data_IF_498081044146
#
_entry.id   IF_498081044146
#
_cell.length_a   1.000
_cell.length_b   1.000
_cell.length_c   1.000
_cell.angle_alpha   90.00
_cell.angle_beta   90.00
_cell.angle_gamma   90.00
#
_symmetry.space_group_name_H-M   'P 1'
#
loop_
_entity.id
_entity.type
_entity.pdbx_description
1 polymer ?
#
# COMPACT_ATOMS: atom_id res chain seq x y z
N UNK A 1 -10.13 -11.68 -6.30
CA UNK A 1 -9.39 -11.07 -4.75
C UNK A 1 -8.27 -9.61 -5.37
N UNK A 2 -8.28 -8.69 -4.56
CA UNK A 2 -7.72 -7.08 -5.17
C UNK A 2 -6.12 -7.61 -5.41
N UNK A 3 -5.09 -8.87 -4.96
CA UNK A 3 -3.41 -8.32 -5.32
C UNK A 3 -3.15 -7.81 -6.53
N UNK A 4 -3.87 -9.16 -7.56
CA UNK A 4 -3.21 -9.43 -8.67
C UNK A 4 -3.53 -7.88 -9.11
N UNK A 5 -4.62 -7.54 -9.34
CA UNK A 5 -5.18 -5.83 -9.99
C UNK A 5 -4.42 -5.13 -9.29
N UNK A 6 -3.53 -4.53 -8.05
CA UNK A 6 -3.12 -4.02 -7.39
C UNK A 6 -1.70 -4.19 -8.35
N UNK A 7 -0.84 -5.60 -8.27
CA UNK A 7 0.42 -5.46 -8.60
C UNK A 7 0.33 -4.85 -9.78
N UNK A 8 -0.58 -5.07 -11.20
CA UNK A 8 -0.94 -4.28 -12.19
C UNK A 8 -0.76 -3.16 -12.61
N UNK A 9 -1.30 -2.06 -11.29
CA UNK A 9 -2.12 -1.43 -11.31
C UNK A 9 -0.56 -0.33 -11.01
N UNK A 10 0.16 -1.06 -9.97
CA UNK A 10 1.30 -0.53 -9.14
C UNK A 10 2.18 -0.54 -10.50
N UNK A 11 2.58 -1.52 -10.81
CA UNK A 11 3.36 -1.80 -12.26
C UNK A 11 3.64 -0.67 -13.10
N UNK A 12 2.41 -0.29 -13.79
CA UNK A 12 1.79 0.69 -14.36
C UNK A 12 1.89 2.16 -14.06
N UNK A 13 2.06 2.39 -12.86
CA UNK A 13 2.26 3.47 -11.87
C UNK A 13 0.32 4.80 -12.16
N UNK A 14 -0.24 3.44 -11.99
CA UNK A 14 -1.96 4.04 -12.13
C UNK A 14 -1.94 4.10 -10.80
N UNK A 15 -2.16 5.15 -10.38
CA UNK A 15 -2.58 5.61 -8.92
C UNK A 15 -4.37 5.80 -8.85
N UNK A 16 -4.09 6.04 -9.54
CA UNK A 16 -6.28 6.26 -9.79
C UNK A 16 -7.41 5.02 -9.82
N UNK A 17 -6.17 3.46 -10.37
CA UNK A 17 -7.08 2.68 -10.10
C UNK A 17 -6.67 1.75 -8.96
N UNK A 18 -5.20 2.23 -8.52
CA UNK A 18 -5.22 1.67 -6.86
C UNK A 18 -5.93 2.86 -6.02
N UNK A 19 -6.33 3.92 -6.23
CA UNK A 19 -7.41 4.80 -5.21
C UNK A 19 -8.47 3.91 -5.74
N UNK A 20 -9.47 3.42 -6.52
CA UNK A 20 -10.47 2.82 -6.50
C UNK A 20 -10.33 1.65 -6.45
N UNK A 21 -9.27 0.36 -5.34
CA UNK A 21 -9.73 -0.39 -4.92
C UNK A 21 -9.91 -0.20 -3.34
N UNK A 22 -10.30 1.24 -2.65
CA UNK A 22 -10.18 1.65 -1.80
C UNK A 22 -11.78 2.27 -1.18
N UNK A 23 -12.17 2.02 0.14
CA UNK A 23 -13.21 2.95 -0.21
C UNK A 23 -13.31 4.16 0.16
N UNK A 24 -14.80 5.27 0.04
CA UNK A 24 -13.91 6.78 -0.05
C UNK A 24 -13.55 6.92 1.52
N UNK A 25 -14.05 6.29 2.22
CA UNK A 25 -13.76 6.78 4.06
C UNK A 25 -12.84 5.61 4.36
N UNK A 26 -11.39 5.24 2.73
CA UNK A 26 -10.86 4.15 4.01
C UNK A 26 -9.16 5.15 4.53
N UNK A 27 -8.65 4.60 5.75
CA UNK A 27 -7.36 5.24 6.21
C UNK A 27 -6.60 4.04 6.23
N UNK A 28 -5.02 4.83 5.93
CA UNK A 28 -3.99 4.10 6.35
C UNK A 28 -2.90 4.43 7.29
N UNK A 29 -2.75 3.72 8.60
CA UNK A 29 -2.32 4.05 9.61
C UNK A 29 -1.02 3.99 9.24
N UNK A 30 0.61 4.51 9.73
CA UNK A 30 1.54 4.28 9.69
C UNK A 30 2.02 4.20 10.92
N UNK A 31 2.66 2.78 11.24
CA UNK A 31 2.82 2.62 12.83
C UNK A 31 4.31 3.12 12.86
N UNK A 32 4.80 3.57 12.16
CA UNK A 32 6.43 4.54 12.26
C UNK A 32 6.26 5.42 13.50
N UNK A 33 4.87 6.25 13.21
CA UNK A 33 4.54 7.60 13.89
C UNK A 33 3.60 7.71 14.42
N UNK A 34 2.27 6.84 14.11
CA UNK A 34 1.09 6.55 14.68
C UNK A 34 0.46 7.38 13.76
N UNK A 35 1.00 8.15 12.60
CA UNK A 35 0.03 9.28 11.65
C UNK A 35 -1.13 8.35 10.77
N UNK A 36 -1.71 9.25 10.37
CA UNK A 36 -3.07 8.46 9.38
C UNK A 36 -3.39 9.41 8.93
N UNK A 37 -3.87 8.39 7.57
CA UNK A 37 -3.82 9.30 6.01
C UNK A 37 -4.96 9.11 5.48
N UNK A 38 -6.16 9.55 4.90
CA UNK A 38 -7.43 9.52 4.24
C UNK A 38 -6.82 8.52 2.97
N UNK A 39 -7.60 8.11 1.74
CA UNK A 39 -7.80 7.02 0.52
C UNK A 39 -6.97 8.40 0.09
N UNK A 40 -7.32 9.66 -0.34
CA UNK A 40 -7.00 10.67 -1.30
C UNK A 40 -6.02 11.38 -0.88
N UNK A 41 -5.44 11.50 0.43
CA UNK A 41 -4.17 12.02 1.07
C UNK A 41 -3.16 10.90 0.33
N UNK A 42 -3.51 9.66 0.28
CA UNK A 42 -2.70 8.59 0.17
C UNK A 42 -2.73 8.80 -1.56
N UNK A 43 -3.27 8.85 -2.07
CA UNK A 43 -3.75 9.11 -3.66
C UNK A 43 -2.48 10.22 -4.38
N UNK A 44 -2.96 11.59 -3.76
CA UNK A 44 -1.91 12.36 -3.94
C UNK A 44 -0.49 12.37 -3.36
N UNK A 45 0.01 11.98 -2.14
CA UNK A 45 1.26 11.40 -2.00
C UNK A 45 1.71 10.25 -2.91
N UNK A 46 1.04 9.32 -3.65
CA UNK A 46 1.81 8.38 -4.51
C UNK A 46 1.73 8.92 -5.55
N UNK A 47 0.78 10.27 -6.05
CA UNK A 47 0.86 10.88 -7.65
C UNK A 47 1.89 11.33 -7.80
N UNK A 48 2.68 12.16 -6.85
CA UNK A 48 3.94 12.79 -7.06
C UNK A 48 5.37 11.38 -6.54
N UNK A 49 5.08 10.38 -5.83
CA UNK A 49 6.48 9.46 -5.57
C UNK A 49 6.18 8.29 -6.42
N UNK A 50 4.97 7.88 -7.10
CA UNK A 50 4.85 6.08 -7.24
C UNK A 50 6.23 6.26 -8.31
N UNK A 51 6.65 7.06 -9.38
CA UNK A 51 7.67 6.68 -9.96
C UNK A 51 9.00 6.71 -9.71
N UNK A 52 9.44 7.74 -8.08
CA UNK A 52 10.42 7.18 -7.67
C UNK A 52 10.82 6.53 -6.65
N UNK A 53 9.74 5.79 -6.16
CA UNK A 53 9.50 4.53 -5.41
C UNK A 53 10.21 3.41 -6.15
N UNK A 54 11.12 2.29 -5.93
CA UNK A 54 11.39 0.97 -6.23
C UNK A 54 10.45 -0.39 -5.49
N UNK A 55 9.82 -1.21 -5.29
CA UNK A 55 9.18 -2.29 -4.75
C UNK A 55 9.49 -3.18 -5.54
N UNK A 56 9.96 -3.91 -4.41
CA UNK A 56 11.07 -5.29 -4.79
C UNK A 56 10.13 -6.50 -3.92
N UNK A 57 10.42 -7.75 -4.24
CA UNK A 57 9.54 -8.75 -3.75
C UNK A 57 8.57 -8.73 -3.48
N UNK A 58 6.85 -8.23 -3.87
CA UNK A 58 5.86 -7.95 -3.86
C UNK A 58 5.15 -9.29 -3.58
N UNK A 59 4.49 -9.66 -2.56
CA UNK A 59 4.12 -11.10 -2.29
C UNK A 59 2.72 -10.55 -1.55
N UNK A 60 2.13 -11.66 -1.63
CA UNK A 60 0.78 -11.74 -1.29
C UNK A 60 0.79 -12.97 0.00
N UNK A 61 0.69 -12.62 1.06
CA UNK A 61 0.65 -13.85 2.57
C UNK A 61 -0.70 -13.99 2.62
N UNK A 62 -1.63 -13.72 2.08
CA UNK A 62 -2.71 -14.31 2.54
C UNK A 62 -3.63 -13.12 2.53
N UNK A 63 -4.62 -13.42 1.45
CA UNK A 63 -6.19 -12.21 1.25
C UNK A 63 -7.17 -13.50 1.10
N UNK A 64 -8.66 -12.74 1.58
CA UNK A 64 -9.62 -13.04 1.60
C UNK A 64 -10.48 -12.37 0.80
N UNK A 65 -11.66 -12.18 1.02
CA UNK A 65 -13.07 -11.13 1.21
C UNK A 65 -12.87 -9.99 2.46
N UNK A 66 -12.17 -10.79 3.28
CA UNK A 66 -11.91 -9.61 4.56
C UNK A 66 -10.99 -8.77 4.53
N UNK A 67 -9.37 -9.47 4.00
CA UNK A 67 -8.45 -9.04 4.48
C UNK A 67 -7.26 -9.38 3.32
N UNK A 68 -6.22 -8.69 3.15
CA UNK A 68 -5.45 -8.47 2.18
C UNK A 68 -4.21 -8.55 3.57
N UNK A 69 -3.06 -9.01 3.23
CA UNK A 69 -1.72 -9.32 3.83
C UNK A 69 -0.69 -9.27 2.68
N UNK A 70 0.41 -8.30 2.98
CA UNK A 70 1.31 -8.20 1.51
C UNK A 70 2.58 -7.83 2.47
N UNK A 71 3.38 -8.31 1.54
CA UNK A 71 5.13 -7.92 1.97
C UNK A 71 6.05 -7.86 1.49
N UNK A 72 6.75 -6.28 0.95
CA UNK A 72 7.47 -6.21 -0.03
C UNK A 72 8.48 -5.25 0.49
N UNK A 73 9.70 -5.02 -0.75
CA UNK A 73 10.76 -4.50 0.04
C UNK A 73 10.71 -2.87 -0.89
N UNK A 74 10.66 -1.96 0.07
CA UNK A 74 10.51 -0.48 -0.59
C UNK A 74 11.93 0.26 -0.76
N UNK A 75 12.51 1.13 -1.95
CA UNK A 75 13.58 1.40 -2.24
C UNK A 75 13.16 2.88 -2.04
N UNK A 76 13.93 3.67 -1.58
CA UNK A 76 13.21 5.68 -1.14
C UNK A 76 14.65 6.17 -1.97
N UNK A 77 13.80 7.21 -3.01
CA UNK A 77 14.62 8.25 -3.50
C UNK A 77 16.29 8.55 -3.18
N UNK A 78 16.26 8.54 -1.43
CA UNK A 78 17.69 8.63 -0.63
C UNK A 78 18.40 7.31 -0.73
N UNK A 79 17.97 6.23 -1.32
CA UNK A 79 18.65 5.17 -1.26
C UNK A 79 18.41 4.07 -0.44
N UNK A 80 17.64 4.86 0.81
CA UNK A 80 17.01 3.47 2.05
C UNK A 80 16.00 2.60 1.64
N UNK A 81 16.53 1.25 2.50
CA UNK A 81 15.22 0.42 2.05
C UNK A 81 14.77 0.11 3.47
N UNK A 82 13.33 -0.39 2.78
CA UNK A 82 12.82 -0.32 4.07
C UNK A 82 11.87 -1.66 4.16
N UNK A 83 11.76 -2.88 4.67
CA UNK A 83 10.76 -3.89 4.52
C UNK A 83 9.48 -3.81 5.24
N UNK A 84 8.13 -3.58 4.03
CA UNK A 84 7.61 -3.50 4.49
C UNK A 84 6.25 -3.87 4.78
N UNK A 85 5.25 -4.36 5.54
CA UNK A 85 4.01 -5.16 5.98
C UNK A 85 3.12 -3.99 5.75
N UNK A 86 2.16 -4.72 4.84
CA UNK A 86 0.79 -3.99 4.96
C UNK A 86 -0.55 -5.12 5.28
N UNK A 87 -1.13 -4.42 6.15
CA UNK A 87 -2.46 -4.88 6.57
C UNK A 87 -3.51 -4.44 6.30
N UNK A 88 -4.32 -5.00 5.23
CA UNK A 88 -5.87 -4.34 4.54
C UNK A 88 -6.88 -5.25 4.78
N UNK A 89 -7.59 -4.37 5.64
CA UNK A 89 -9.15 -4.85 5.49
C UNK A 89 -9.84 -4.43 4.79
N UNK A 90 -11.23 -5.31 4.60
CA UNK A 90 -12.19 -4.93 3.59
C UNK A 90 -13.01 -4.83 3.97
N UNK A 91 -14.05 -4.14 3.15
CA UNK A 91 -15.43 -3.56 2.64
C UNK A 91 -16.43 -3.89 1.65
N UNK A 92 -17.16 -4.76 2.04
CA UNK A 92 -17.86 -4.68 0.22
C UNK A 92 -16.93 -5.57 -0.84
N UNK A 93 -15.83 -5.53 -0.41
CA UNK A 93 -14.52 -5.89 -1.13
C UNK A 93 -13.19 -5.20 -1.59
N UNK A 94 -13.48 -3.99 -0.98
CA UNK A 94 -12.72 -2.85 -1.00
C UNK A 94 -11.58 -2.45 0.14
N UNK A 95 -10.74 -2.28 0.01
CA UNK A 95 -10.11 -1.85 1.40
C UNK A 95 -10.69 -0.50 1.78
N UNK A 96 -11.10 -0.82 3.05
CA UNK A 96 -11.03 -0.04 4.34
C UNK A 96 -10.29 0.97 5.16
N UNK A 97 -9.29 -0.30 5.47
CA UNK A 97 -8.03 0.43 6.68
C UNK A 97 -7.04 -0.18 6.16
N UNK A 98 -5.91 0.38 6.02
CA UNK A 98 -4.28 -0.11 6.15
C UNK A 98 -3.33 0.19 6.87
N UNK A 99 -3.12 -0.84 7.62
CA UNK A 99 -2.35 -0.56 8.99
C UNK A 99 -1.05 -1.20 8.38
N UNK A 100 0.40 -0.22 8.07
CA UNK A 100 1.90 -0.45 8.06
C UNK A 100 2.87 0.04 9.13
N UNK A 101 3.74 -1.82 8.66
CA UNK A 101 4.77 -1.81 9.52
C UNK A 101 5.92 -1.79 8.93
N UNK A 102 7.00 -0.37 8.74
CA UNK A 102 8.14 -0.98 8.18
C UNK A 102 9.38 -0.62 9.30
N UNK A 103 10.36 -1.84 8.96
CA UNK A 103 11.91 -2.16 9.33
C UNK A 103 12.70 -1.47 8.54
N UNK A 104 13.63 -0.29 8.73
CA UNK A 104 14.69 0.04 7.96
C UNK A 104 15.88 -1.81 8.39
N UNK A 105 16.25 -1.65 6.27
CA UNK A 105 17.35 -2.38 6.13
C UNK A 105 18.62 -1.92 6.36
N UNK A 106 19.59 -2.32 7.01
CA UNK A 106 20.99 -2.47 7.27
C UNK A 106 21.84 -2.28 6.23
#
# INVERSE_FOLDING_TARGET
MIFDKWVKAWDNADVETLRSFMCDDAEMIMHSDNSKITADEWRDRMSSMIGKLKQENLRCIYENDDILVTHFIMTFPNGTRDAVMYVATKRDGKILRIETGSTPLK
#
